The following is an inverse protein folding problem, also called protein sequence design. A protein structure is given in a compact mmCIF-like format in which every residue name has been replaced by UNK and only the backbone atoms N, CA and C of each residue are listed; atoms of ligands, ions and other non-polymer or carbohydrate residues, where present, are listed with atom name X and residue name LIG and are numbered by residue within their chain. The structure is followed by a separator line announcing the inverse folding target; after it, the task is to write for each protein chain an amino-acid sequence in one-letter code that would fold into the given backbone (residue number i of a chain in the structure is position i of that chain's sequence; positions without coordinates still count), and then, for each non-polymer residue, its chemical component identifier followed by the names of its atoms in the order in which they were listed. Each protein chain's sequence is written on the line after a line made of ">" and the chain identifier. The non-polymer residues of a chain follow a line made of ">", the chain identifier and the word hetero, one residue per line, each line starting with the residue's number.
data_IF_491951510856
#
_entry.id   IF_491951510856
#
_cell.length_a   1.000
_cell.length_b   1.000
_cell.length_c   1.000
_cell.angle_alpha   90.00
_cell.angle_beta   90.00
_cell.angle_gamma   90.00
#
_symmetry.space_group_name_H-M   'P 1'
#
loop_
_entity.id
_entity.type
_entity.pdbx_description
1 polymer ?
#
# COMPACT_ATOMS: atom_id res chain seq x y z
N UNK A 1 -3.21 3.50 -19.90
CA UNK A 1 -2.72 4.15 -18.81
C UNK A 1 -2.64 3.32 -17.63
N UNK A 2 -1.19 3.84 -16.90
CA UNK A 2 -0.59 2.42 -15.60
C UNK A 2 -0.51 3.78 -14.69
N UNK A 3 -0.43 3.16 -13.54
CA UNK A 3 0.55 3.66 -12.23
C UNK A 3 1.70 3.27 -12.05
N UNK A 4 2.53 4.70 -11.93
CA UNK A 4 3.89 4.06 -11.46
C UNK A 4 4.09 4.55 -9.41
N UNK A 5 4.55 3.42 -8.83
CA UNK A 5 4.51 3.82 -7.20
C UNK A 5 6.26 3.91 -7.10
N UNK A 6 6.34 4.55 -5.98
CA UNK A 6 7.85 4.94 -5.55
C UNK A 6 7.45 4.69 -3.67
N UNK A 7 8.40 4.11 -3.40
CA UNK A 7 8.66 3.87 -1.73
C UNK A 7 9.69 4.65 -0.88
N UNK A 8 9.00 5.49 -0.19
CA UNK A 8 10.25 6.90 0.48
C UNK A 8 10.03 6.30 1.74
N UNK A 9 11.74 6.56 2.45
CA UNK A 9 12.21 6.31 3.76
C UNK A 9 11.48 7.63 4.45
N UNK A 10 10.92 8.59 3.84
CA UNK A 10 10.33 9.87 4.78
C UNK A 10 8.97 10.32 4.19
N UNK A 11 8.38 10.61 5.07
CA UNK A 11 7.18 11.86 4.37
C UNK A 11 7.69 12.78 3.37
N UNK A 12 9.04 13.40 4.09
CA UNK A 12 9.12 14.59 3.30
C UNK A 12 9.67 14.28 2.42
N UNK A 13 10.74 13.47 1.83
CA UNK A 13 11.28 13.15 0.58
C UNK A 13 9.81 12.67 -0.38
N UNK A 14 8.77 11.91 0.38
CA UNK A 14 7.55 11.76 -0.50
C UNK A 14 6.82 12.95 -1.08
N UNK A 15 6.88 14.07 -0.42
CA UNK A 15 6.18 15.22 -0.82
C UNK A 15 7.09 16.07 -1.38
N UNK A 16 8.16 15.83 -1.66
CA UNK A 16 9.18 16.56 -2.70
C UNK A 16 8.79 15.91 -3.96
N UNK A 17 8.78 14.35 -4.01
CA UNK A 17 8.58 13.56 -4.87
C UNK A 17 6.99 14.23 -5.82
N UNK A 18 6.10 14.26 -5.09
CA UNK A 18 4.70 14.96 -5.18
C UNK A 18 4.62 16.62 -5.89
N UNK A 19 5.83 17.31 -5.49
CA UNK A 19 6.00 18.49 -5.99
C UNK A 19 6.76 18.63 -7.29
N UNK A 20 7.34 18.13 -7.28
CA UNK A 20 8.09 17.37 -8.64
C UNK A 20 7.43 17.03 -10.08
N UNK A 21 6.53 16.24 -9.15
CA UNK A 21 5.82 15.21 -10.08
C UNK A 21 4.68 16.47 -10.70
N UNK A 22 3.80 17.34 -9.67
CA UNK A 22 3.58 18.79 -10.48
C UNK A 22 3.99 19.15 -10.94
N UNK A 23 4.96 19.81 -10.77
CA UNK A 23 6.26 20.61 -11.64
C UNK A 23 6.50 19.77 -13.52
N UNK A 24 6.85 18.60 -13.22
CA UNK A 24 6.69 17.70 -14.31
C UNK A 24 5.40 17.96 -15.39
N UNK A 25 4.37 18.41 -14.76
CA UNK A 25 2.95 18.50 -14.99
C UNK A 25 1.85 17.26 -14.97
N UNK A 26 2.03 16.42 -13.96
CA UNK A 26 1.28 15.16 -14.03
C UNK A 26 0.33 15.89 -13.14
N UNK A 27 -0.79 15.99 -13.44
CA UNK A 27 -2.24 16.10 -12.71
C UNK A 27 -2.47 16.25 -11.31
N UNK A 28 -3.02 16.65 -10.74
CA UNK A 28 -2.99 16.98 -8.78
C UNK A 28 -3.65 15.34 -9.05
N UNK A 29 -4.79 15.41 -9.46
CA UNK A 29 -5.80 14.54 -9.46
C UNK A 29 -5.21 12.60 -9.94
N UNK A 30 -4.31 12.89 -10.53
CA UNK A 30 -3.72 11.70 -10.97
C UNK A 30 -2.46 10.91 -10.06
N UNK A 31 -2.08 11.65 -8.77
CA UNK A 31 -1.05 11.65 -7.75
C UNK A 31 -1.49 11.05 -6.38
N UNK A 32 -0.77 10.08 -5.59
CA UNK A 32 -1.32 10.02 -4.60
C UNK A 32 -0.31 9.76 -3.62
N UNK A 33 -0.66 10.27 -2.10
CA UNK A 33 0.62 10.10 -1.40
C UNK A 33 0.15 9.28 -0.03
N UNK A 34 0.55 8.22 0.25
CA UNK A 34 0.05 7.54 1.81
C UNK A 34 1.15 7.73 2.47
N UNK A 35 1.09 7.72 3.64
CA UNK A 35 1.99 8.15 4.69
C UNK A 35 1.52 7.56 5.89
N UNK A 36 2.73 7.18 6.96
CA UNK A 36 2.20 6.20 8.18
C UNK A 36 1.62 7.58 9.02
N UNK A 37 0.23 7.77 9.91
CA UNK A 37 -0.45 8.42 10.32
C UNK A 37 -0.20 7.68 11.98
N UNK A 38 -0.28 9.24 13.08
CA UNK A 38 -0.26 8.71 14.53
C UNK A 38 -1.38 8.32 15.01
N UNK A 39 -1.20 7.25 16.26
CA UNK A 39 -2.63 6.80 16.80
C UNK A 39 -3.28 7.55 17.83
N UNK A 40 -4.89 7.81 17.91
CA UNK A 40 -5.23 8.80 18.66
C UNK A 40 -4.53 8.60 20.15
N UNK A 41 -4.51 7.69 20.66
CA UNK A 41 -3.54 7.47 22.04
C UNK A 41 -2.27 8.06 22.06
N UNK A 42 -1.67 8.17 21.25
CA UNK A 42 -0.41 9.15 21.63
C UNK A 42 -0.47 10.74 21.53
N UNK A 43 -1.44 10.59 21.21
CA UNK A 43 -1.62 12.47 21.28
C UNK A 43 -2.55 12.46 22.78
N UNK A 44 -2.61 11.62 23.31
CA UNK A 44 -3.18 12.12 24.70
C UNK A 44 -1.87 12.46 25.64
N UNK A 45 -0.73 11.76 25.23
CA UNK A 45 0.38 12.12 26.11
C UNK A 45 1.27 13.05 25.91
N UNK A 46 1.39 14.24 24.47
CA UNK A 46 1.65 15.66 24.77
C UNK A 46 0.75 16.53 25.27
N UNK A 47 1.79 17.35 26.70
CA UNK A 47 0.80 18.53 27.71
C UNK A 47 0.10 19.23 26.55
N UNK A 48 -1.08 19.53 26.61
CA UNK A 48 -2.10 20.42 26.38
C UNK A 48 -1.54 21.31 27.21
N UNK A 49 -0.64 22.77 27.12
CA UNK A 49 -1.56 23.83 27.78
C UNK A 49 -2.67 24.73 28.02
N UNK A 50 -3.36 24.71 29.07
CA UNK A 50 -4.36 24.66 29.37
C UNK A 50 -5.04 26.14 28.91
N UNK A 51 -5.15 26.54 27.98
CA UNK A 51 -5.85 27.85 27.03
C UNK A 51 -6.50 27.16 25.74
N UNK A 52 -7.08 26.22 25.38
CA UNK A 52 -7.90 25.88 24.16
C UNK A 52 -9.54 25.16 24.44
N UNK A 53 -10.35 25.76 23.59
CA UNK A 53 -11.53 25.57 23.88
C UNK A 53 -11.92 24.40 23.42
N UNK A 54 -13.50 23.62 24.48
CA UNK A 54 -14.11 22.59 24.22
C UNK A 54 -14.43 22.17 22.71
N UNK A 55 -13.78 21.38 21.48
CA UNK A 55 -14.46 21.44 20.44
C UNK A 55 -13.27 21.23 19.46
N UNK A 56 -11.81 21.66 19.88
CA UNK A 56 -10.55 22.06 19.03
C UNK A 56 -10.24 20.71 18.81
N UNK A 57 -10.43 19.58 19.63
CA UNK A 57 -9.93 18.63 19.28
C UNK A 57 -10.28 17.52 18.59
N UNK A 58 -10.98 17.68 17.11
CA UNK A 58 -10.76 17.38 15.67
C UNK A 58 -10.57 18.30 14.83
N UNK A 59 -9.70 19.45 14.98
CA UNK A 59 -9.47 20.02 14.03
C UNK A 59 -7.66 20.04 14.33
N UNK A 60 -7.16 19.81 15.56
CA UNK A 60 -6.07 19.25 16.58
C UNK A 60 -5.88 17.68 15.93
N UNK A 61 -6.33 17.10 15.32
CA UNK A 61 -5.71 15.84 15.06
C UNK A 61 -4.58 16.00 13.79
N UNK A 62 -4.02 17.12 13.87
CA UNK A 62 -2.95 17.52 12.99
C UNK A 62 -1.64 18.03 13.34
N UNK A 63 -0.37 16.82 13.90
CA UNK A 63 0.80 17.37 13.97
C UNK A 63 1.35 15.95 13.46
N UNK A 64 0.83 15.55 12.49
CA UNK A 64 1.63 15.10 11.14
C UNK A 64 0.90 15.51 9.77
N UNK A 65 -0.57 15.24 10.09
CA UNK A 65 -1.29 16.14 9.20
C UNK A 65 -1.84 17.60 8.97
N UNK A 66 -1.19 18.22 9.55
CA UNK A 66 -0.66 19.57 9.79
C UNK A 66 0.21 19.96 9.30
N UNK A 67 1.59 19.32 8.95
CA UNK A 67 2.92 19.84 8.71
C UNK A 67 2.71 19.75 6.84
N UNK A 68 1.81 19.12 6.09
CA UNK A 68 1.23 19.00 5.22
C UNK A 68 1.04 20.33 4.52
N UNK A 69 0.78 21.26 5.42
CA UNK A 69 0.33 22.28 5.07
C UNK A 69 1.00 23.73 5.39
N UNK A 70 1.61 23.73 6.34
CA UNK A 70 2.33 24.86 7.24
C UNK A 70 4.47 24.91 6.70
N UNK A 71 5.01 23.73 6.22
CA UNK A 71 6.15 24.05 6.39
C UNK A 71 6.86 23.70 4.39
N UNK A 72 5.81 23.49 3.78
CA UNK A 72 5.94 22.45 2.72
C UNK A 72 5.26 23.00 1.27
N UNK A 73 4.35 23.93 1.47
CA UNK A 73 3.34 24.15 0.13
C UNK A 73 2.58 23.27 -0.82
N UNK A 74 2.46 22.06 0.23
CA UNK A 74 2.26 20.68 -1.08
C UNK A 74 0.75 20.31 -0.68
N UNK A 75 0.06 21.28 -0.35
CA UNK A 75 -1.54 20.83 -1.06
C UNK A 75 -1.82 19.94 -1.85
N UNK A 76 -2.09 18.47 -1.05
CA UNK A 76 -2.72 17.55 -2.06
C UNK A 76 -4.11 17.83 -1.58
N UNK A 77 -4.55 18.61 -2.80
CA UNK A 77 -6.22 19.27 -2.37
C UNK A 77 -6.92 18.84 -2.12
N UNK A 78 -7.79 19.30 -0.73
CA UNK A 78 -8.88 19.19 0.26
C UNK A 78 -9.13 17.31 0.19
N UNK A 79 -8.62 16.45 -0.02
CA UNK A 79 -8.75 14.97 0.10
C UNK A 79 -7.90 14.20 0.65
N UNK A 80 -7.75 14.49 1.98
CA UNK A 80 -6.87 13.60 2.94
C UNK A 80 -7.94 13.21 3.95
N UNK A 81 -7.87 11.71 3.51
CA UNK A 81 -8.41 10.38 4.21
C UNK A 81 -7.34 9.85 5.42
N UNK A 82 -8.14 10.05 6.48
CA UNK A 82 -7.28 9.32 7.69
C UNK A 82 -7.37 8.26 7.87
N UNK A 83 -7.46 6.91 7.81
CA UNK A 83 -8.47 5.55 8.33
C UNK A 83 -7.08 4.87 9.05
N UNK A 84 -7.60 3.55 9.62
CA UNK A 84 -6.94 2.53 10.63
C UNK A 84 -6.59 1.71 9.24
N UNK A 85 -5.91 0.84 9.29
CA UNK A 85 -5.84 0.25 8.18
C UNK A 85 -5.83 -1.37 9.31
N UNK A 86 -6.02 -2.25 9.48
CA UNK A 86 -5.90 -3.87 10.43
C UNK A 86 -4.16 -4.21 9.85
N UNK A 87 -3.57 -4.25 10.72
CA UNK A 87 -2.24 -5.39 10.70
C UNK A 87 -1.03 -3.76 10.15
N UNK A 88 -1.79 -2.85 9.92
CA UNK A 88 -0.51 -1.97 9.55
C UNK A 88 -0.93 -0.47 10.13
N UNK A 89 -1.47 -0.23 10.97
CA UNK A 89 -1.89 1.05 11.62
C UNK A 89 -2.69 2.18 11.09
N UNK A 90 -2.88 3.60 11.93
CA UNK A 90 -3.19 4.87 11.12
C UNK A 90 -2.32 4.98 10.21
N UNK A 91 -3.13 5.23 8.79
CA UNK A 91 -2.34 6.12 7.64
C UNK A 91 -3.25 7.05 7.03
N UNK A 92 -2.35 7.90 6.67
CA UNK A 92 -2.97 9.13 6.46
C UNK A 92 -3.03 9.27 4.52
N UNK A 93 -4.16 9.00 3.87
CA UNK A 93 -3.73 9.20 2.07
C UNK A 93 -4.73 10.44 1.70
N UNK A 94 -3.61 11.07 1.04
CA UNK A 94 -3.56 12.13 0.24
C UNK A 94 -3.87 12.02 -1.15
N UNK A 95 -5.32 12.33 -2.26
CA UNK A 95 -5.21 11.80 -2.98
C UNK A 95 -6.34 10.73 -2.86
N UNK A 96 -6.81 10.84 -4.78
CA UNK A 96 -8.20 9.99 -4.77
C UNK A 96 -7.61 8.55 -4.92
N UNK A 97 -6.39 8.20 -5.49
CA UNK A 97 -6.65 6.86 -5.82
C UNK A 97 -5.86 6.06 -4.19
N UNK A 98 -5.23 6.78 -3.63
CA UNK A 98 -5.09 6.05 -1.86
C UNK A 98 -6.13 6.12 -1.31
N UNK A 99 -7.03 7.35 -1.11
CA UNK A 99 -8.50 6.67 -0.84
C UNK A 99 -9.33 5.44 -1.47
N UNK A 100 -8.94 5.41 -2.94
CA UNK A 100 -9.94 3.88 -3.37
C UNK A 100 -8.99 2.50 -2.86
N UNK A 101 -7.63 2.98 -2.42
CA UNK A 101 -7.22 1.49 -2.62
C UNK A 101 -7.31 1.33 -0.64
N UNK A 102 -7.29 2.27 0.23
CA UNK A 102 -7.19 2.18 1.41
C UNK A 102 -8.68 2.78 2.30
N UNK A 103 -9.25 3.47 1.55
CA UNK A 103 -10.66 3.46 2.05
C UNK A 103 -12.14 2.91 2.40
N UNK A 104 -12.11 2.86 3.53
CA UNK A 104 -13.91 2.10 3.83
C UNK A 104 -14.27 1.01 3.05
N UNK A 105 -13.79 -0.51 2.95
CA UNK A 105 -14.05 -1.35 2.54
C UNK A 105 -14.01 -1.05 1.06
N UNK A 106 -13.31 -2.17 0.15
CA UNK A 106 -12.93 -2.38 -1.35
C UNK A 106 -14.47 -2.25 -1.93
N UNK A 107 -15.50 -1.71 -1.28
CA UNK A 107 -16.35 -1.42 -2.41
C UNK A 107 -17.21 0.02 -2.49
N UNK A 108 -16.94 0.77 -2.35
CA UNK A 108 -17.46 1.89 -2.24
C UNK A 108 -16.30 3.40 -1.77
N UNK A 109 -15.69 3.29 -3.58
CA UNK A 109 -15.36 4.73 -4.25
C UNK A 109 -16.82 5.06 -5.44
N UNK A 110 -17.39 4.54 -5.46
CA UNK A 110 -18.87 5.17 -6.19
C UNK A 110 -19.52 6.27 -6.31
N UNK A 111 -19.53 7.47 -5.31
CA UNK A 111 -20.76 8.24 -4.80
C UNK A 111 -19.64 9.18 -4.38
N UNK A 112 -18.29 9.85 -4.17
CA UNK A 112 -17.92 10.89 -3.63
C UNK A 112 -17.50 11.99 -4.90
N UNK A 113 -17.11 11.38 -5.90
CA UNK A 113 -16.63 12.28 -6.79
C UNK A 113 -17.31 11.84 -7.97
N UNK A 114 -18.03 12.63 -8.21
CA UNK A 114 -19.68 12.70 -9.79
C UNK A 114 -18.85 12.14 -10.79
N UNK A 115 -19.48 11.16 -10.86
CA UNK A 115 -19.23 10.92 -12.62
C UNK A 115 -18.30 10.80 -13.91
N UNK A 116 -17.07 10.90 -13.38
CA UNK A 116 -15.66 10.72 -14.60
C UNK A 116 -14.82 10.60 -14.21
N UNK A 117 -15.16 9.52 -13.27
CA UNK A 117 -13.35 8.88 -12.61
C UNK A 117 -13.79 7.37 -12.58
N UNK A 118 -14.86 6.57 -13.12
CA UNK A 118 -15.20 5.21 -12.67
C UNK A 118 -14.30 3.91 -13.20
N UNK A 119 -14.00 4.33 -14.54
CA UNK A 119 -13.03 3.25 -15.52
C UNK A 119 -11.55 3.24 -15.16
N UNK A 120 -10.99 4.15 -15.84
CA UNK A 120 -10.35 4.30 -16.14
C UNK A 120 -8.81 4.37 -15.43
N UNK A 121 -8.91 4.59 -13.95
CA UNK A 121 -8.18 4.71 -12.95
C UNK A 121 -8.21 3.24 -12.56
N UNK A 122 -9.48 2.36 -11.82
CA UNK A 122 -9.44 1.20 -11.15
C UNK A 122 -8.48 0.24 -12.21
N UNK A 123 -8.48 0.39 -13.48
CA UNK A 123 -7.75 -0.81 -14.51
C UNK A 123 -6.42 -0.72 -14.52
N UNK A 124 -5.90 0.59 -14.14
CA UNK A 124 -4.15 0.52 -13.76
C UNK A 124 -3.51 1.00 -12.29
N UNK A 125 -4.65 0.33 -11.38
CA UNK A 125 -4.21 0.33 -9.99
C UNK A 125 -3.48 -1.07 -9.70
N UNK A 126 -2.35 -0.58 -8.72
CA UNK A 126 -1.39 -2.05 -8.45
C UNK A 126 -2.08 -2.44 -7.38
N UNK A 127 -3.21 -3.09 -7.48
CA UNK A 127 -3.62 -3.85 -6.50
C UNK A 127 -3.38 -5.20 -6.04
N UNK A 128 -2.39 -6.01 -6.99
CA UNK A 128 -1.74 -7.12 -6.93
C UNK A 128 -0.53 -6.71 -5.70
N UNK A 129 0.20 -5.60 -5.95
CA UNK A 129 1.47 -4.74 -4.93
C UNK A 129 0.68 -3.62 -3.79
N UNK A 130 -0.83 -4.01 -3.21
CA UNK A 130 -1.21 -3.93 -2.11
C UNK A 130 -0.52 -4.09 -0.81
N UNK A 131 -0.21 -5.49 -0.47
CA UNK A 131 0.78 -5.99 0.26
C UNK A 131 2.32 -5.56 0.84
N UNK A 132 3.09 -4.84 -0.53
CA UNK A 132 3.64 -3.98 -0.40
C UNK A 132 3.86 -2.68 -0.07
N UNK A 133 2.79 -1.69 -0.29
CA UNK A 133 2.40 -0.70 0.34
C UNK A 133 2.27 -0.90 1.71
N UNK A 134 1.40 -1.93 2.31
CA UNK A 134 1.09 -1.78 3.53
C UNK A 134 2.49 -2.26 4.32
N UNK A 135 2.97 -3.08 3.89
CA UNK A 135 3.86 -3.34 4.77
C UNK A 135 5.22 -2.33 4.71
N UNK A 136 5.28 -1.49 3.38
CA UNK A 136 5.91 0.06 3.53
C UNK A 136 5.57 0.89 4.64
N UNK A 137 4.15 0.92 4.57
CA UNK A 137 3.24 1.99 5.91
C UNK A 137 3.81 1.24 7.08
N UNK A 138 3.54 -0.09 7.14
CA UNK A 138 3.71 -0.29 8.56
C UNK A 138 5.07 -0.45 9.06
N UNK A 139 6.40 -0.57 8.34
CA UNK A 139 7.36 -0.05 8.29
C UNK A 139 7.86 1.23 8.83
N UNK A 140 6.87 2.62 8.27
CA UNK A 140 7.01 3.88 9.26
C UNK A 140 7.49 4.59 7.55
N UNK A 141 7.37 3.89 6.37
CA UNK A 141 7.76 4.37 5.25
C UNK A 141 6.35 5.29 4.58
N UNK A 142 6.78 5.97 2.79
CA UNK A 142 5.47 6.61 2.92
C UNK A 142 5.69 6.05 0.98
N UNK A 143 4.33 5.83 0.93
CA UNK A 143 4.52 5.67 -0.92
C UNK A 143 3.35 6.82 -1.76
N UNK A 144 4.23 7.33 -3.00
CA UNK A 144 3.40 7.89 -3.88
C UNK A 144 2.63 7.01 -4.91
N UNK A 145 1.79 7.42 -5.32
CA UNK A 145 0.95 6.64 -6.73
C UNK A 145 1.02 7.64 -7.69
N UNK A 146 1.42 7.57 -8.69
CA UNK A 146 1.56 8.56 -10.18
C UNK A 146 1.31 7.88 -11.42
N UNK A 147 -0.53 8.58 -11.68
CA UNK A 147 -0.80 7.48 -12.72
C UNK A 147 -1.05 8.02 -14.04
N UNK A 148 0.32 7.85 -14.98
CA UNK A 148 0.04 8.41 -16.34
C UNK A 148 -0.58 7.43 -17.52
N UNK A 149 -0.94 8.41 -18.35
CA UNK A 149 -1.77 8.15 -20.15
C UNK A 149 -0.73 7.69 -20.75
N UNK A 150 0.82 8.15 -21.22
CA UNK A 150 1.16 6.82 -21.63
C UNK A 150 2.50 6.84 -20.94
N UNK A 151 3.54 5.96 -21.92
CA UNK A 151 4.57 5.50 -21.71
C UNK A 151 5.91 6.61 -21.23
N UNK A 152 5.76 8.11 -21.56
CA UNK A 152 6.46 9.47 -21.86
C UNK A 152 5.77 9.84 -19.77
N UNK A 153 4.46 9.92 -19.61
CA UNK A 153 4.66 10.19 -18.21
C UNK A 153 4.95 8.96 -17.50
N UNK A 154 5.01 7.84 -18.12
CA UNK A 154 5.68 6.92 -16.90
C UNK A 154 6.96 7.27 -16.66
N UNK A 155 7.58 7.58 -17.87
CA UNK A 155 9.27 7.41 -17.92
C UNK A 155 9.68 8.77 -16.67
N UNK A 156 8.83 10.07 -17.51
CA UNK A 156 8.79 10.89 -15.99
C UNK A 156 8.58 10.55 -14.77
N UNK A 157 7.72 9.88 -14.40
CA UNK A 157 7.30 9.45 -12.94
C UNK A 157 8.03 8.43 -12.46
N UNK A 158 8.93 7.71 -13.02
CA UNK A 158 10.27 6.72 -12.58
C UNK A 158 11.20 7.54 -12.46
N UNK A 159 11.63 8.48 -13.33
CA UNK A 159 13.11 9.07 -13.25
C UNK A 159 12.28 10.35 -12.22
N UNK A 160 12.07 10.61 -12.20
CA UNK A 160 11.63 11.77 -10.46
C UNK A 160 11.46 11.04 -9.52
N UNK A 161 10.85 9.85 -9.32
CA UNK A 161 10.86 9.00 -8.21
C UNK A 161 12.46 8.33 -7.79
N UNK A 162 13.01 8.27 -8.70
CA UNK A 162 14.51 7.67 -8.83
C UNK A 162 15.08 8.59 -8.33
N UNK A 163 15.27 9.79 -8.98
CA UNK A 163 16.42 10.82 -8.53
C UNK A 163 15.47 11.94 -7.08
N UNK A 164 14.34 11.40 -6.56
CA UNK A 164 13.91 11.74 -5.33
C UNK A 164 14.18 10.63 -4.70
N UNK A 165 15.12 9.46 -4.56
CA UNK A 165 15.49 8.18 -3.79
C UNK A 165 14.52 7.38 -3.34
N UNK A 166 13.62 7.35 -4.41
CA UNK A 166 12.21 5.89 -3.90
C UNK A 166 12.93 4.69 -4.67
N UNK A 167 12.57 3.90 -3.65
CA UNK A 167 12.45 2.44 -4.09
C UNK A 167 11.32 2.27 -4.69
N UNK A 168 11.48 1.08 -5.98
CA UNK A 168 10.80 0.80 -6.89
C UNK A 168 9.88 -0.34 -6.49
N UNK A 169 8.79 -0.52 -6.64
CA UNK A 169 7.75 -1.20 -6.00
C UNK A 169 8.68 -3.38 -6.74
N UNK A 170 8.73 -3.61 -7.33
CA UNK A 170 9.80 -4.73 -7.39
C UNK A 170 11.15 -4.91 -6.30
N UNK A 171 11.64 -3.92 -5.87
CA UNK A 171 13.21 -3.87 -4.76
C UNK A 171 12.04 -4.12 -3.87
N UNK A 172 11.33 -3.32 -3.06
CA UNK A 172 10.55 -3.34 -2.15
C UNK A 172 10.38 -4.74 -2.00
N UNK A 173 9.31 -5.45 -3.28
CA UNK A 173 8.60 -6.63 -3.07
C UNK A 173 9.34 -7.58 -2.72
N UNK A 174 10.95 -7.73 -3.57
CA UNK A 174 12.06 -8.89 -3.28
C UNK A 174 12.45 -8.68 -1.98
N UNK A 175 12.64 -7.10 -1.04
CA UNK A 175 13.16 -7.16 0.19
C UNK A 175 12.33 -7.30 0.67
N UNK A 176 11.42 -7.34 1.01
CA UNK A 176 10.05 -7.93 1.77
C UNK A 176 10.34 -9.45 1.57
N UNK A 177 10.20 -10.04 0.20
CA UNK A 177 10.49 -11.72 0.22
C UNK A 177 11.51 -12.24 1.14
N UNK A 178 12.80 -11.62 0.51
CA UNK A 178 14.33 -11.90 1.48
C UNK A 178 13.91 -11.80 3.31
N UNK A 179 12.72 -11.30 3.80
CA UNK A 179 13.16 -11.18 4.83
C UNK A 179 12.33 -11.99 5.59
N UNK A 180 11.68 -12.77 5.05
CA UNK A 180 10.09 -13.96 5.21
C UNK A 180 10.86 -15.45 4.87
N UNK A 181 11.98 -15.29 3.56
CA UNK A 181 12.35 -16.12 3.13
C UNK A 181 12.79 -17.59 4.06
N UNK A 182 14.08 -17.07 5.01
CA UNK A 182 14.53 -17.96 5.66
C UNK A 182 13.56 -18.78 6.57
N UNK A 183 12.52 -18.03 6.94
CA UNK A 183 11.60 -18.61 7.68
C UNK A 183 10.58 -19.57 7.52
N UNK A 184 10.37 -19.23 5.94
CA UNK A 184 9.50 -20.14 5.16
C UNK A 184 10.22 -20.94 4.51
N UNK A 185 11.48 -21.08 4.42
CA UNK A 185 12.41 -22.44 3.59
C UNK A 185 12.66 -23.56 5.21
N UNK A 186 12.26 -22.75 6.08
CA UNK A 186 12.29 -23.50 7.00
C UNK A 186 11.34 -24.59 8.07
N UNK A 187 10.08 -23.81 7.28
CA UNK A 187 8.62 -24.45 7.73
C UNK A 187 8.22 -24.93 6.61
N UNK A 188 8.51 -24.61 5.48
CA UNK A 188 8.73 -25.79 4.42
C UNK A 188 9.04 -26.86 4.23
N UNK A 189 10.14 -27.29 4.45
CA UNK A 189 11.41 -28.15 4.63
C UNK A 189 10.82 -28.92 5.89
N UNK A 190 10.46 -28.61 6.74
CA UNK A 190 9.70 -30.11 7.97
C UNK A 190 8.43 -30.41 7.35
N UNK A 191 7.67 -29.63 6.29
CA UNK A 191 7.10 -30.46 5.68
C UNK A 191 6.84 -31.18 4.80
N UNK A 192 8.76 -31.41 4.60
CA UNK A 192 9.07 -32.36 3.22
C UNK A 192 9.65 -32.05 2.19
N UNK A 193 8.90 -31.03 1.62
CA UNK A 193 9.21 -29.71 0.18
C UNK A 193 10.84 -29.51 0.14
N UNK A 194 11.39 -29.44 -1.37
CA UNK A 194 13.01 -28.87 -1.16
C UNK A 194 12.62 -27.37 -1.58
N UNK A 195 12.37 -26.70 -0.75
CA UNK A 195 12.17 -25.66 -0.97
C UNK A 195 13.39 -24.71 -2.26
N UNK A 196 14.51 -25.22 -2.16
CA UNK A 196 15.49 -24.14 -3.40
C UNK A 196 15.11 -24.59 -4.97
N UNK A 197 14.24 -25.45 -4.83
CA UNK A 197 13.45 -25.68 -6.18
C UNK A 197 12.36 -25.15 -6.19
N UNK A 198 11.33 -25.43 -5.29
CA UNK A 198 10.20 -24.96 -5.54
C UNK A 198 10.02 -23.29 -4.92
N UNK A 199 10.72 -22.66 -4.28
CA UNK A 199 10.74 -21.43 -3.91
C UNK A 199 9.96 -20.56 -4.70
N UNK A 200 10.62 -20.63 -6.46
CA UNK A 200 9.62 -19.11 -7.18
C UNK A 200 8.00 -19.80 -7.32
N UNK A 201 7.63 -21.06 -6.84
CA UNK A 201 6.66 -21.32 -7.13
C UNK A 201 5.84 -21.53 -6.02
N UNK A 202 6.45 -21.48 -4.98
CA UNK A 202 5.65 -21.03 -3.15
C UNK A 202 5.78 -20.04 -2.68
N UNK A 203 6.27 -18.97 -3.33
CA UNK A 203 6.54 -17.07 -3.66
C UNK A 203 5.62 -17.17 -4.38
N UNK A 204 5.03 -17.29 -5.48
CA UNK A 204 3.76 -16.77 -6.16
C UNK A 204 2.90 -17.30 -5.68
N UNK A 205 2.39 -18.66 -5.17
CA UNK A 205 1.31 -19.11 -4.42
C UNK A 205 1.49 -18.23 -3.37
N UNK A 206 2.13 -17.73 -2.12
CA UNK A 206 2.18 -17.10 -1.45
C UNK A 206 1.73 -15.52 -1.75
N UNK A 207 2.40 -15.33 -2.47
CA UNK A 207 1.82 -13.54 -2.94
C UNK A 207 0.23 -13.45 -3.18
N UNK A 208 0.07 -14.44 -4.16
CA UNK A 208 -1.48 -14.50 -4.38
C UNK A 208 -2.37 -14.66 -3.95
N UNK A 209 -2.08 -15.29 -2.43
CA UNK A 209 -2.86 -14.80 -1.08
C UNK A 209 -3.13 -13.51 -0.41
N UNK A 210 -1.79 -13.01 -0.95
CA UNK A 210 -2.37 -11.45 -0.02
C UNK A 210 -3.00 -10.51 -0.92
N UNK A 211 -3.04 -10.87 -2.30
CA UNK A 211 -3.96 -10.25 -3.01
C UNK A 211 -5.38 -9.57 -2.59
N UNK A 212 -5.76 -8.66 -2.81
CA UNK A 212 -7.04 -7.62 -1.79
C UNK A 212 -8.25 -8.93 -2.26
N UNK A 213 -8.72 -9.21 -3.54
CA UNK A 213 -9.66 -10.29 -3.95
C UNK A 213 -9.60 -11.64 -3.37
N UNK A 214 -8.37 -11.82 -2.21
CA UNK A 214 -8.29 -13.91 -2.20
C UNK A 214 -8.49 -13.54 -0.66
N UNK A 215 -7.90 -11.99 0.03
CA UNK A 215 -7.81 -11.88 1.69
C UNK A 215 -9.09 -12.74 2.33
N UNK A 216 -8.77 -13.97 3.38
CA UNK A 216 -9.47 -14.84 4.18
C UNK A 216 -9.69 -16.05 3.09
N UNK A 217 -9.87 -15.78 1.68
CA UNK A 217 -10.64 -17.18 1.16
C UNK A 217 -9.40 -18.05 1.21
N UNK A 218 -10.51 -19.60 0.88
CA UNK A 218 -9.38 -20.35 0.83
C UNK A 218 -8.82 -20.58 -0.74
N UNK A 219 -8.08 -21.54 -0.54
CA UNK A 219 -7.41 -21.81 -2.39
C UNK A 219 -8.56 -22.46 -3.09
N UNK A 220 -9.36 -23.24 -2.38
CA UNK A 220 -10.64 -23.91 -3.74
C UNK A 220 -11.58 -22.60 -4.06
N UNK A 221 -11.64 -21.57 -3.01
CA UNK A 221 -12.51 -20.23 -3.40
C UNK A 221 -11.98 -19.56 -4.23
N UNK A 222 -10.82 -19.48 -4.55
CA UNK A 222 -10.06 -18.51 -5.01
C UNK A 222 -9.58 -19.51 -6.96
N UNK A 223 -9.76 -21.02 -6.85
CA UNK A 223 -8.98 -21.80 -7.43
C UNK A 223 -9.42 -21.12 -9.23
N UNK A 224 -10.77 -21.26 -9.14
CA UNK A 224 -11.11 -20.17 -10.95
C UNK A 224 -10.32 -19.01 -11.36
N UNK A 225 -10.04 -17.96 -10.47
CA UNK A 225 -8.92 -16.92 -10.66
C UNK A 225 -7.72 -17.31 -10.94
N UNK A 226 -7.23 -18.47 -9.85
CA UNK A 226 -5.70 -18.58 -9.56
C UNK A 226 -5.22 -19.53 -11.68
N UNK A 227 -6.44 -20.32 -11.80
CA UNK A 227 -5.94 -20.71 -13.08
C UNK A 227 -6.29 -19.89 -14.49
N UNK A 228 -6.96 -18.30 -14.05
CA UNK A 228 -6.78 -17.33 -14.94
C UNK A 228 -5.45 -16.27 -14.89
N UNK A 229 -4.83 -16.57 -13.79
CA UNK A 229 -3.99 -15.52 -13.76
C UNK A 229 -2.33 -16.82 -13.37
N UNK A 230 -2.74 -17.87 -13.43
CA UNK A 230 -1.02 -18.45 -13.00
C UNK A 230 -1.39 -19.76 -14.28
N UNK A 231 -2.38 -20.15 -14.53
CA UNK A 231 -2.67 -21.35 -15.73
C UNK A 231 -2.35 -22.20 -14.86
N UNK A 232 -1.39 -23.69 -15.30
CA UNK A 232 -0.88 -24.69 -14.67
C UNK A 232 -0.17 -24.58 -13.58
N UNK A 233 0.37 -23.67 -13.80
CA UNK A 233 1.50 -23.81 -12.24
C UNK A 233 0.42 -23.49 -10.73
N UNK A 234 -0.57 -22.73 -11.08
CA UNK A 234 -1.48 -22.65 -9.74
C UNK A 234 -1.70 -24.48 -8.83
N UNK A 235 -1.90 -25.55 -9.83
CA UNK A 235 -1.94 -26.61 -9.93
C UNK A 235 -1.17 -27.55 -9.02
N UNK A 236 0.12 -26.86 -9.26
CA UNK A 236 1.55 -27.49 -8.30
C UNK A 236 1.22 -26.97 -6.84
N UNK A 237 2.04 -28.55 -6.69
CA UNK A 237 1.82 -28.59 -4.85
C UNK A 237 2.50 -27.60 -3.84
N UNK A 238 3.30 -27.14 -4.89
CA UNK A 238 4.55 -25.95 -4.13
C UNK A 238 3.78 -24.34 -3.82
N UNK A 239 2.97 -24.29 -5.14
CA UNK A 239 2.08 -22.95 -5.31
C UNK A 239 0.90 -22.83 -4.21
N UNK A 240 0.07 -24.23 -4.13
CA UNK A 240 -0.88 -24.68 -3.20
C UNK A 240 -0.25 -24.26 -1.73
N UNK A 241 0.83 -25.09 -1.06
CA UNK A 241 1.46 -24.57 0.03
C UNK A 241 1.77 -23.16 0.40
N UNK A 242 2.36 -22.60 -0.60
CA UNK A 242 2.70 -20.99 -0.61
C UNK A 242 1.70 -20.20 -0.25
N UNK A 243 0.30 -20.34 -1.20
CA UNK A 243 -1.15 -19.96 -0.67
C UNK A 243 -1.41 -19.96 0.54
N UNK A 244 -1.94 -21.35 1.15
CA UNK A 244 -2.07 -22.08 2.30
C UNK A 244 -0.53 -20.91 3.57
N UNK A 245 0.10 -20.97 2.93
CA UNK A 245 1.02 -20.17 4.01
C UNK A 245 0.53 -18.44 4.16
N UNK A 246 0.72 -18.66 3.04
CA UNK A 246 0.67 -16.76 3.15
C UNK A 246 -1.03 -16.03 3.53
N UNK A 247 -2.18 -16.91 3.55
CA UNK A 247 -2.99 -16.63 4.01
C UNK A 247 -2.95 -16.59 5.66
N UNK A 248 -2.07 -17.81 6.57
CA UNK A 248 -1.67 -17.87 7.50
C UNK A 248 -0.86 -16.53 8.17
N UNK A 249 -0.20 -16.33 7.45
CA UNK A 249 0.55 -14.66 7.44
C UNK A 249 -0.25 -14.09 7.81
N UNK A 250 -0.98 -13.61 6.95
CA UNK A 250 -1.89 -12.42 6.97
C UNK A 250 -2.77 -12.62 8.13
N UNK A 251 -3.27 -13.61 8.75
CA UNK A 251 -4.30 -14.08 10.15
C UNK A 251 -3.30 -13.78 10.83
N UNK A 252 -1.90 -14.27 11.43
CA UNK A 252 -1.15 -13.96 12.24
C UNK A 252 -0.68 -12.51 11.91
N UNK A 253 -0.71 -12.04 11.82
CA UNK A 253 -0.30 -10.29 11.20
C UNK A 253 -1.05 -9.41 11.77
N UNK A 254 -2.82 -9.73 11.07
CA UNK A 254 -3.44 -9.17 11.88
C UNK A 254 -3.95 -9.07 13.34
N UNK A 255 -3.57 -10.37 13.90
CA UNK A 255 -3.74 -10.79 15.58
C UNK A 255 -2.66 -9.92 16.09
N UNK A 256 -1.81 -10.12 15.58
CA UNK A 256 -0.76 -9.15 15.81
C UNK A 256 -0.83 -7.87 15.98
N UNK A 257 -1.76 -6.93 15.68
CA UNK A 257 -1.99 -5.74 15.55
C UNK A 257 -3.22 -5.17 15.94
N UNK A 258 -3.86 -6.76 16.52
CA UNK A 258 -5.40 -5.99 17.46
C UNK A 258 -5.40 -5.75 18.62
N UNK A 259 -4.24 -5.17 19.07
CA UNK A 259 -3.92 -4.83 20.58
C UNK A 259 -4.01 -3.32 20.64
#
# INVERSE_FOLDING_TARGET
>A
MSTVAGIFNSTAEAEGAVAALRTAGIAEDRISLLTPGTSRGQLDEVPTTETEQPGMGAALGGTVGGAMGAAGGATLGAAAASLLVPGVGPIVAAGLIGAALFGAGGAAVGAAAGNTLEDSMAEGLPHDELFVYEDALRRGRSVVLAVADDEAGRGIARDLFKEAGAESVDAAREAWWVGLRDAEEAEYTVDGGDFGVDEPVFRRGFEASLHPSARGHAYEEDAARLRECYGAECEESAFRHGYERGRRYESELLERHKG
#
